data_IF_026678180336
#
_entry.id   IF_026678180336
#
_cell.length_a   1.000
_cell.length_b   1.000
_cell.length_c   1.000
_cell.angle_alpha   90.00
_cell.angle_beta   90.00
_cell.angle_gamma   90.00
#
_symmetry.space_group_name_H-M   'P 1'
#
loop_
_entity.id
_entity.type
_entity.pdbx_description
1 polymer ?
#
# COMPACT_ATOMS: atom_id res chain seq x y z
N UNK A 1 28.24 -1.90 11.40
CA UNK A 1 27.59 -1.03 10.75
C UNK A 1 26.05 -1.44 12.01
N UNK A 2 25.65 -0.75 12.99
CA UNK A 2 24.83 -0.79 13.23
C UNK A 2 23.14 -0.50 12.34
N UNK A 3 21.82 -1.58 12.44
CA UNK A 3 21.01 -1.68 11.59
C UNK A 3 20.07 -0.52 12.43
N UNK A 4 19.52 0.34 11.53
CA UNK A 4 18.69 1.59 12.15
C UNK A 4 17.43 0.54 11.83
N UNK A 5 16.76 0.04 12.99
CA UNK A 5 15.74 -0.67 12.72
C UNK A 5 14.19 0.19 12.49
N UNK A 6 14.64 1.64 12.98
CA UNK A 6 13.49 2.63 12.64
C UNK A 6 13.19 2.59 11.06
N UNK A 7 14.55 2.76 10.12
CA UNK A 7 13.88 3.02 9.01
C UNK A 7 13.76 1.64 8.06
N UNK A 8 14.68 0.20 8.54
CA UNK A 8 13.98 -1.30 8.13
C UNK A 8 12.45 -0.85 8.38
N UNK A 9 11.72 -0.73 9.47
CA UNK A 9 10.23 -1.09 9.90
C UNK A 9 9.20 -0.20 9.31
N UNK A 10 10.04 1.18 8.99
CA UNK A 10 9.15 2.22 7.82
C UNK A 10 9.15 1.64 6.52
N UNK A 11 9.98 0.53 6.01
CA UNK A 11 9.77 0.03 4.73
C UNK A 11 9.08 -1.48 4.86
N UNK A 12 9.13 -1.89 5.49
CA UNK A 12 9.10 -3.81 5.69
C UNK A 12 7.26 -3.39 6.42
N UNK A 13 6.93 -2.68 7.04
CA UNK A 13 5.27 -2.38 7.45
C UNK A 13 4.93 -2.19 6.18
N UNK A 14 4.72 -1.40 5.80
CA UNK A 14 4.61 -1.23 3.68
C UNK A 14 4.27 -2.02 2.92
N UNK A 15 5.51 -2.92 3.28
CA UNK A 15 5.61 -3.96 2.09
C UNK A 15 4.56 -5.17 2.73
N UNK A 16 4.72 -5.39 4.23
CA UNK A 16 3.92 -6.25 4.54
C UNK A 16 2.37 -6.37 4.27
N UNK A 17 2.11 -4.50 3.72
CA UNK A 17 0.92 -4.54 4.46
C UNK A 17 0.04 -4.56 2.53
N UNK A 18 0.78 -4.64 1.85
CA UNK A 18 0.91 -4.14 0.02
C UNK A 18 1.13 -6.19 -0.22
N UNK A 19 1.67 -7.31 0.58
CA UNK A 19 1.76 -8.18 0.68
C UNK A 19 0.44 -9.06 0.80
N UNK A 20 -0.19 -8.71 2.00
CA UNK A 20 -1.48 -9.37 2.08
C UNK A 20 -3.06 -8.58 1.35
N UNK A 21 -2.71 -7.55 1.20
CA UNK A 21 -3.45 -6.82 -0.15
C UNK A 21 -3.30 -7.80 -1.21
N UNK A 22 -2.66 -8.27 -1.48
CA UNK A 22 -1.96 -9.16 -3.09
C UNK A 22 -2.73 -10.41 -2.65
N UNK A 23 -2.33 -11.00 -1.82
CA UNK A 23 -2.71 -12.41 -1.37
C UNK A 23 -4.02 -12.16 -1.88
N UNK A 24 -4.82 -11.31 -0.83
CA UNK A 24 -6.18 -11.21 -1.00
C UNK A 24 -6.91 -10.44 -2.14
N UNK A 25 -6.40 -10.18 -3.36
CA UNK A 25 -6.83 -10.72 -4.46
C UNK A 25 -6.89 -11.19 -5.41
N UNK A 26 -5.72 -12.08 -5.17
CA UNK A 26 -5.55 -13.48 -5.60
C UNK A 26 -6.42 -14.05 -5.59
N UNK A 27 -6.64 -14.50 -4.16
CA UNK A 27 -7.90 -15.32 -3.79
C UNK A 27 -9.29 -14.72 -4.18
N UNK A 28 -9.24 -13.53 -3.97
CA UNK A 28 -10.32 -12.90 -5.01
C UNK A 28 -10.83 -13.74 -6.55
N UNK A 29 -9.48 -12.97 -7.10
CA UNK A 29 -9.20 -13.81 -8.48
C UNK A 29 -9.81 -15.25 -8.84
N UNK A 30 -8.97 -16.11 -7.86
CA UNK A 30 -9.46 -17.24 -7.62
C UNK A 30 -10.81 -17.73 -7.57
N UNK A 31 -11.35 -16.82 -6.74
CA UNK A 31 -13.39 -17.02 -6.38
C UNK A 31 -13.62 -16.64 -7.71
N UNK A 32 -13.13 -15.92 -8.75
CA UNK A 32 -14.04 -15.61 -9.55
C UNK A 32 -13.70 -16.32 -11.03
N UNK A 33 -12.62 -16.94 -10.79
CA UNK A 33 -12.21 -18.02 -11.94
C UNK A 33 -13.05 -19.44 -11.56
N UNK A 34 -13.57 -19.43 -10.65
CA UNK A 34 -14.29 -21.02 -9.88
C UNK A 34 -15.48 -20.38 -11.19
N UNK A 35 -16.12 -19.39 -10.95
CA UNK A 35 -17.17 -19.11 -11.73
C UNK A 35 -17.32 -18.59 -12.99
N UNK A 36 -15.97 -17.94 -13.89
CA UNK A 36 -15.47 -18.01 -15.24
C UNK A 36 -14.41 -18.47 -15.51
N UNK A 37 -13.76 -19.97 -15.89
CA UNK A 37 -12.56 -20.08 -16.35
C UNK A 37 -11.78 -19.79 -17.14
N UNK A 38 -12.66 -19.25 -17.45
CA UNK A 38 -12.09 -18.24 -19.22
C UNK A 38 -11.03 -17.41 -19.46
N UNK A 39 -11.28 -16.73 -17.85
CA UNK A 39 -10.57 -15.63 -17.51
C UNK A 39 -9.14 -15.95 -16.93
N UNK A 40 -7.93 -14.94 -17.03
CA UNK A 40 -6.65 -15.15 -16.51
C UNK A 40 -6.96 -14.63 -15.49
N UNK A 41 -6.63 -15.47 -14.03
CA UNK A 41 -6.52 -14.92 -12.71
C UNK A 41 -5.59 -14.16 -12.48
N UNK A 42 -4.53 -13.94 -12.99
CA UNK A 42 -3.40 -12.96 -12.52
C UNK A 42 -4.18 -11.54 -13.56
N UNK A 43 -4.76 -11.55 -14.44
CA UNK A 43 -5.33 -10.24 -14.91
C UNK A 43 -6.28 -9.91 -14.20
N UNK A 44 -7.22 -10.74 -13.52
CA UNK A 44 -8.17 -9.74 -12.76
C UNK A 44 -7.68 -9.80 -11.11
N UNK A 45 -6.67 -10.28 -10.81
CA UNK A 45 -5.87 -10.01 -9.57
C UNK A 45 -5.79 -8.65 -9.78
N UNK A 46 -4.66 -8.41 -11.11
CA UNK A 46 -3.88 -7.05 -11.45
C UNK A 46 -5.19 -6.00 -11.44
N UNK A 47 -5.80 -6.06 -12.25
CA UNK A 47 -6.99 -4.93 -12.17
C UNK A 47 -7.96 -4.62 -10.93
N UNK A 48 -7.94 -5.49 -9.85
CA UNK A 48 -8.13 -5.32 -8.78
C UNK A 48 -6.91 -4.64 -7.78
N UNK A 49 -6.03 -4.83 -7.55
CA UNK A 49 -4.57 -4.17 -7.28
C UNK A 49 -4.35 -2.84 -7.73
N UNK A 50 -4.83 -2.69 -9.27
CA UNK A 50 -4.54 -0.98 -10.02
C UNK A 50 -5.92 -0.57 -9.28
N UNK A 51 -7.12 -0.77 -9.31
CA UNK A 51 -8.40 0.03 -8.34
C UNK A 51 -7.65 0.58 -6.95
N UNK A 52 -7.42 -0.66 -6.26
CA UNK A 52 -6.62 -0.26 -4.88
C UNK A 52 -5.78 0.87 -5.06
N UNK A 53 -4.77 0.58 -5.61
CA UNK A 53 -3.28 1.51 -5.81
C UNK A 53 -4.29 3.15 -5.94
N UNK A 54 -4.93 3.30 -6.97
CA UNK A 54 -5.90 4.35 -7.18
C UNK A 54 -6.11 4.84 -5.79
N UNK A 55 -7.05 4.04 -5.08
CA UNK A 55 -7.44 4.71 -3.52
C UNK A 55 -6.79 4.92 -2.61
N UNK A 56 -5.25 4.08 -2.84
CA UNK A 56 -4.86 3.88 -1.49
C UNK A 56 -3.76 5.38 -2.13
N UNK A 57 -4.01 5.86 -3.57
CA UNK A 57 -3.07 7.05 -3.59
C UNK A 57 -3.56 8.25 -2.83
N UNK A 58 -5.02 8.11 -3.55
CA UNK A 58 -5.61 9.44 -3.01
C UNK A 58 -6.04 9.63 -1.42
N UNK A 59 -5.79 8.53 -0.68
CA UNK A 59 -6.30 8.42 0.90
C UNK A 59 -5.21 8.89 1.07
N UNK A 60 -3.70 8.23 1.16
CA UNK A 60 -2.65 8.68 1.56
C UNK A 60 -1.90 10.11 1.12
N UNK A 61 -2.63 10.55 -0.17
CA UNK A 61 -2.15 11.60 -0.01
C UNK A 61 -3.06 12.89 0.69
N UNK A 62 -4.15 12.53 0.38
CA UNK A 62 -5.23 13.32 1.43
C UNK A 62 -4.84 13.21 3.14
N UNK A 63 -4.13 12.08 3.89
CA UNK A 63 -3.53 12.43 4.52
C UNK A 63 -2.12 13.03 4.98
N UNK A 64 -1.06 12.41 4.04
CA UNK A 64 -0.13 12.92 4.30
C UNK A 64 -0.02 14.34 4.28
N UNK A 65 -1.16 14.99 3.20
CA UNK A 65 -1.29 17.04 3.44
C UNK A 65 -1.87 17.51 4.52
N UNK A 66 -1.48 16.46 5.57
CA UNK A 66 -2.25 17.25 7.06
C UNK A 66 -0.85 17.35 8.13
N UNK A 67 0.31 17.03 7.06
CA UNK A 67 1.73 17.22 7.48
C UNK A 67 1.48 19.08 8.57
N UNK A 68 2.33 19.03 9.82
CA UNK A 68 2.53 20.31 10.20
C UNK A 68 3.54 21.26 9.65
N UNK A 69 3.48 22.60 9.78
CA UNK A 69 4.14 23.05 8.54
C UNK A 69 5.86 23.50 9.46
N UNK A 70 5.83 23.80 10.82
CA UNK A 70 6.66 23.74 11.78
C UNK A 70 7.25 22.37 12.69
N UNK A 71 7.89 22.06 12.96
CA UNK A 71 8.34 20.92 13.60
C UNK A 71 7.81 21.39 15.49
N UNK A 72 7.98 22.41 15.72
CA UNK A 72 6.70 22.77 17.05
C UNK A 72 5.75 22.25 16.62
N UNK A 73 4.76 22.14 16.25
CA UNK A 73 3.51 22.11 15.84
C UNK A 73 3.47 20.16 15.66
N UNK A 74 4.45 19.95 15.61
CA UNK A 74 4.13 18.23 15.68
C UNK A 74 3.91 17.53 17.27
N UNK A 75 4.49 18.25 18.03
CA UNK A 75 4.19 17.73 19.34
C UNK A 75 2.89 19.06 19.86
N UNK A 76 2.50 18.02 21.23
CA UNK A 76 1.97 19.04 22.06
C UNK A 76 2.52 19.70 23.14
N UNK A 77 2.39 21.02 24.35
CA UNK A 77 2.75 21.01 25.16
C UNK A 77 3.31 20.15 26.39
N UNK A 78 2.25 18.88 26.06
CA UNK A 78 2.58 17.35 27.04
C UNK A 78 3.54 16.52 26.12
N UNK A 79 4.43 16.63 25.35
CA UNK A 79 5.39 16.12 24.44
C UNK A 79 4.72 14.84 23.73
N UNK A 80 3.09 14.74 23.89
CA UNK A 80 2.48 13.82 22.95
C UNK A 80 2.69 14.45 21.37
N UNK A 81 2.64 13.29 20.57
CA UNK A 81 2.16 13.90 18.83
C UNK A 81 1.13 14.06 18.72
N UNK A 82 0.94 15.63 18.06
CA UNK A 82 -0.54 15.81 17.12
C UNK A 82 -1.22 15.13 16.70
N UNK A 83 -2.52 14.84 16.63
CA UNK A 83 -2.96 14.32 15.41
C UNK A 83 -3.00 14.44 13.98
N UNK A 84 -2.50 15.87 13.51
CA UNK A 84 -1.98 16.24 12.55
C UNK A 84 -0.96 15.36 12.18
N UNK A 85 -0.19 15.34 13.25
CA UNK A 85 1.11 14.67 13.02
C UNK A 85 1.38 13.08 12.56
N UNK A 86 0.23 12.33 13.58
CA UNK A 86 -0.36 10.99 13.59
C UNK A 86 -0.65 10.46 11.77
N UNK A 87 -1.66 11.43 11.50
CA UNK A 87 -2.27 11.35 10.26
C UNK A 87 -1.18 11.54 9.30
N UNK A 88 -0.48 12.20 9.03
CA UNK A 88 0.73 12.16 7.95
C UNK A 88 1.61 11.43 8.29
N UNK A 89 1.80 11.07 9.31
CA UNK A 89 2.96 9.52 9.27
C UNK A 89 1.90 8.23 8.78
N UNK A 90 0.93 8.41 8.86
CA UNK A 90 0.15 7.41 8.77
C UNK A 90 -0.03 7.45 7.11
N UNK A 91 -0.83 8.72 6.45
CA UNK A 91 -0.53 8.79 5.12
C UNK A 91 0.71 8.38 4.47
N UNK A 92 1.91 8.98 4.69
CA UNK A 92 3.14 8.31 4.24
C UNK A 92 3.29 6.72 4.46
N UNK A 93 3.05 6.26 5.32
CA UNK A 93 3.45 4.40 4.97
C UNK A 93 1.70 3.83 4.09
N UNK A 94 1.10 4.56 4.22
CA UNK A 94 0.28 4.34 2.96
C UNK A 94 0.39 4.58 1.67
N UNK A 95 1.09 5.62 1.39
CA UNK A 95 1.93 5.99 -0.05
C UNK A 95 3.19 5.06 -0.25
N UNK A 96 4.15 4.71 0.91
CA UNK A 96 4.88 3.36 0.35
C UNK A 96 3.81 2.45 0.41
N UNK A 97 2.96 1.84 0.71
CA UNK A 97 2.40 0.34 0.14
C UNK A 97 1.86 0.90 -0.72
N UNK A 98 1.17 1.89 -1.20
CA UNK A 98 0.80 2.01 -2.46
C UNK A 98 1.90 1.80 -3.83
N UNK A 99 2.77 1.92 -3.76
CA UNK A 99 4.09 1.77 -4.52
C UNK A 99 4.44 0.28 -4.44
N UNK A 100 4.53 -0.90 -3.69
CA UNK A 100 3.96 -1.78 -3.82
C UNK A 100 2.81 -2.76 -4.35
N UNK A 101 2.02 -2.42 -4.13
CA UNK A 101 0.60 -2.73 -4.61
C UNK A 101 0.55 -2.49 -6.02
N UNK A 102 1.39 -0.97 -6.15
CA UNK A 102 1.49 -0.99 -8.16
C UNK A 102 2.48 -2.01 -8.58
N UNK A 103 3.41 -2.33 -7.86
CA UNK A 103 4.53 -3.29 -7.96
C UNK A 103 3.91 -4.87 -8.33
N UNK A 104 3.49 -5.08 -7.61
CA UNK A 104 2.45 -6.53 -7.70
C UNK A 104 1.49 -6.50 -8.64
N UNK A 105 0.64 -5.02 -8.79
CA UNK A 105 -0.17 -5.26 -10.00
C UNK A 105 0.26 -5.74 -11.67
N UNK A 106 1.84 -4.74 -11.35
CA UNK A 106 2.15 -4.73 -13.04
C UNK A 106 3.55 -6.51 -12.77
N UNK A 107 3.56 -7.21 -11.35
CA UNK A 107 4.38 -8.54 -11.46
C UNK A 107 3.14 -9.39 -12.31
N UNK A 108 1.88 -9.14 -11.77
CA UNK A 108 0.91 -9.81 -12.12
C UNK A 108 0.25 -9.42 -13.63
N UNK A 109 0.81 -8.31 -14.26
CA UNK A 109 0.44 -8.29 -15.95
C UNK A 109 1.61 -8.87 -16.07
N UNK A 110 2.77 -8.75 -15.87
CA UNK A 110 3.77 -9.42 -16.70
C UNK A 110 4.03 -11.38 -16.71
N UNK A 111 3.42 -11.73 -15.14
CA UNK A 111 3.01 -12.90 -15.24
C UNK A 111 2.08 -13.44 -15.99
N UNK A 112 1.13 -12.73 -15.75
CA UNK A 112 -0.03 -13.22 -16.92
C UNK A 112 -0.16 -13.12 -18.68
N UNK A 113 0.90 -12.18 -18.55
CA UNK A 113 1.33 -12.49 -20.06
C UNK A 113 2.64 -14.10 -20.54
N UNK A 114 2.66 -13.74 -19.59
CA UNK A 114 4.38 -15.12 -19.78
C UNK A 114 3.73 -16.09 -19.50
N UNK A 115 2.68 -16.67 -18.62
CA UNK A 115 1.56 -17.73 -19.03
C UNK A 115 0.51 -18.03 -19.91
N UNK A 116 -0.35 -16.81 -20.56
CA UNK A 116 -0.65 -17.66 -21.48
C UNK A 116 -0.43 -17.51 -22.74
#
# INVERSE_FOLDING_TARGET
MPIDWERYRSVMEPMAVASAISVFDLLLALVVFLFDPTRNVYFIASDALFLEFGVMLVLGACFMSREPISEAARQKADGTPTTSWRLSQLGKKILYSTVFVFLFGLLFVIVGYALK
#
